data_IF_305074497219
#
_entry.id   IF_305074497219
#
_cell.length_a   1.000
_cell.length_b   1.000
_cell.length_c   1.000
_cell.angle_alpha   90.00
_cell.angle_beta   90.00
_cell.angle_gamma   90.00
#
_symmetry.space_group_name_H-M   'P 1'
#
loop_
_entity.id
_entity.type
_entity.pdbx_description
1 polymer ?
#
# COMPACT_ATOMS: atom_id res chain seq x y z
N UNK A 1 10.96 -42.85 0.59
CA UNK A 1 10.89 -41.11 1.24
C UNK A 1 9.65 -40.41 1.54
N UNK A 2 9.26 -40.39 2.74
CA UNK A 2 8.49 -39.83 2.98
C UNK A 2 8.74 -38.40 3.04
N UNK A 3 8.37 -37.30 2.18
CA UNK A 3 9.10 -36.09 2.17
C UNK A 3 7.79 -34.84 3.33
N UNK A 4 8.24 -34.42 4.29
CA UNK A 4 7.04 -33.56 4.98
C UNK A 4 6.98 -32.18 3.85
N UNK A 5 5.65 -32.28 2.98
CA UNK A 5 5.08 -31.39 2.06
C UNK A 5 4.04 -29.94 3.47
N UNK A 6 5.24 -29.11 3.50
CA UNK A 6 4.82 -27.94 4.04
C UNK A 6 3.65 -27.20 3.19
N UNK A 7 2.47 -27.29 2.94
CA UNK A 7 1.38 -26.55 2.81
C UNK A 7 1.38 -25.03 3.40
N UNK A 8 1.27 -23.92 2.50
CA UNK A 8 0.85 -22.93 3.59
C UNK A 8 -0.41 -22.55 3.47
N UNK A 9 -0.84 -21.80 4.42
CA UNK A 9 -2.62 -22.04 4.81
C UNK A 9 -3.44 -21.80 3.79
N UNK A 10 -3.05 -21.20 2.71
CA UNK A 10 -4.08 -20.85 1.29
C UNK A 10 -4.53 -21.88 0.92
N UNK A 11 -3.15 -22.89 0.35
CA UNK A 11 -3.00 -24.52 0.17
C UNK A 11 -4.00 -25.47 0.59
N UNK A 12 -4.13 -25.23 2.02
CA UNK A 12 -4.53 -26.26 3.11
C UNK A 12 -6.48 -26.04 2.68
N UNK A 13 -6.05 -24.58 2.98
CA UNK A 13 -7.44 -23.85 2.77
C UNK A 13 -8.53 -24.66 1.44
N UNK A 14 -7.37 -24.61 0.28
CA UNK A 14 -8.22 -24.96 -1.13
C UNK A 14 -8.03 -26.52 -1.01
N UNK A 15 -7.80 -27.33 -0.56
CA UNK A 15 -7.25 -28.26 -0.37
C UNK A 15 -8.95 -29.19 0.60
N UNK A 16 -8.94 -28.18 1.71
CA UNK A 16 -9.82 -28.62 2.63
C UNK A 16 -11.51 -27.93 2.11
N UNK A 17 -11.57 -27.34 1.20
CA UNK A 17 -12.20 -27.21 0.27
C UNK A 17 -13.23 -27.88 -0.85
N UNK A 18 -11.59 -28.48 -1.05
CA UNK A 18 -12.25 -29.50 -2.23
C UNK A 18 -12.68 -30.82 -1.60
N UNK A 19 -12.16 -31.14 0.08
CA UNK A 19 -11.91 -32.27 0.34
C UNK A 19 -13.90 -32.57 0.88
N UNK A 20 -14.15 -30.72 1.23
CA UNK A 20 -15.63 -30.89 1.92
C UNK A 20 -16.81 -30.43 1.35
N UNK A 21 -16.44 -30.13 -0.16
CA UNK A 21 -17.35 -29.40 -1.13
C UNK A 21 -18.29 -27.73 -0.71
N UNK A 22 -16.93 -27.22 -0.16
CA UNK A 22 -17.59 -26.60 0.58
C UNK A 22 -17.35 -25.15 -0.08
N UNK A 23 -18.38 -24.08 -0.29
CA UNK A 23 -17.88 -22.78 -0.90
C UNK A 23 -17.32 -21.74 -0.27
N UNK A 24 -16.31 -21.54 -0.37
CA UNK A 24 -15.52 -20.28 0.12
C UNK A 24 -15.81 -18.94 -0.60
N UNK A 25 -14.98 -18.25 0.35
CA UNK A 25 -15.10 -16.88 -0.13
C UNK A 25 -13.32 -16.33 -0.84
N UNK A 26 -12.81 -15.94 -1.62
CA UNK A 26 -11.87 -16.24 -2.41
C UNK A 26 -11.22 -14.17 -3.10
N UNK A 27 -10.55 -13.93 -2.38
CA UNK A 27 -10.24 -12.57 -2.73
C UNK A 27 -9.12 -12.52 -3.66
N UNK A 28 -9.04 -12.12 -4.70
CA UNK A 28 -7.64 -12.13 -5.60
C UNK A 28 -7.39 -10.49 -5.29
N UNK A 29 -6.02 -10.09 -5.46
CA UNK A 29 -5.66 -8.66 -5.46
C UNK A 29 -4.28 -8.45 -6.05
N UNK A 30 -4.40 -7.54 -7.35
CA UNK A 30 -3.64 -7.40 -7.89
C UNK A 30 -2.16 -6.40 -7.42
N UNK A 31 -1.23 -6.39 -7.70
CA UNK A 31 -0.04 -5.26 -7.36
C UNK A 31 -0.42 -3.88 -7.65
N UNK A 32 -1.70 -3.67 -8.61
CA UNK A 32 -2.42 -2.13 -8.52
C UNK A 32 -3.24 -1.65 -7.56
N UNK A 33 -3.60 -2.58 -6.42
CA UNK A 33 -4.14 -2.70 -5.63
C UNK A 33 -5.57 -3.03 -5.82
N UNK A 34 -6.14 -3.50 -7.18
CA UNK A 34 -7.52 -3.37 -7.64
C UNK A 34 -7.44 -5.03 -7.54
N UNK A 35 -8.37 -5.83 -7.31
CA UNK A 35 -8.73 -7.63 -7.38
C UNK A 35 -10.17 -7.73 -7.62
N UNK A 36 -10.49 -8.62 -7.21
CA UNK A 36 -11.34 -9.52 -7.04
C UNK A 36 -12.20 -10.04 -5.86
N UNK A 37 -13.45 -10.01 -5.42
CA UNK A 37 -13.87 -11.25 -4.67
C UNK A 37 -15.01 -11.86 -4.99
N UNK A 38 -15.44 -12.95 -5.07
CA UNK A 38 -15.55 -14.14 -5.19
C UNK A 38 -16.13 -15.05 -4.51
N UNK A 39 -17.55 -16.05 -4.39
CA UNK A 39 -17.83 -17.30 -3.79
C UNK A 39 -17.18 -18.33 -4.71
N UNK A 40 -16.39 -19.48 -4.39
CA UNK A 40 -16.47 -20.59 -5.93
C UNK A 40 -16.48 -22.11 -4.68
N UNK A 41 -16.90 -22.85 -4.95
CA UNK A 41 -16.24 -24.23 -4.81
C UNK A 41 -15.04 -24.60 -5.40
N UNK A 42 -14.27 -25.25 -5.28
CA UNK A 42 -13.02 -26.24 -5.83
C UNK A 42 -13.70 -27.33 -6.08
N UNK A 43 -13.23 -27.57 -7.31
CA UNK A 43 -13.97 -28.55 -8.04
C UNK A 43 -12.49 -29.74 -8.52
N UNK A 44 -11.67 -29.28 -8.72
CA UNK A 44 -10.24 -30.25 -9.47
C UNK A 44 -9.03 -29.54 -8.30
N UNK A 45 -7.99 -30.68 -7.94
CA UNK A 45 -6.99 -29.98 -7.24
C UNK A 45 -5.86 -31.14 -8.08
N UNK A 46 -4.59 -30.88 -9.24
CA UNK A 46 -3.98 -31.97 -9.24
C UNK A 46 -2.76 -30.85 -8.47
N UNK A 47 -1.69 -32.51 -8.54
CA UNK A 47 0.03 -32.00 -7.80
C UNK A 47 0.66 -32.49 -8.96
N UNK A 48 1.79 -31.77 -9.16
CA UNK A 48 2.69 -31.85 -9.94
C UNK A 48 4.23 -31.79 -9.13
N UNK A 49 5.11 -32.91 -8.96
CA UNK A 49 6.09 -32.76 -8.25
C UNK A 49 7.31 -32.27 -9.87
N UNK A 50 8.03 -31.22 -10.04
CA UNK A 50 9.15 -30.36 -10.52
C UNK A 50 10.56 -31.23 -10.05
N UNK A 51 11.40 -31.45 -11.00
CA UNK A 51 12.56 -31.86 -10.90
C UNK A 51 13.50 -31.15 -10.32
N UNK A 52 13.43 -30.34 -9.82
CA UNK A 52 13.74 -28.94 -8.91
C UNK A 52 13.47 -28.67 -7.14
N UNK A 53 12.48 -30.17 -6.97
CA UNK A 53 11.89 -29.76 -5.70
C UNK A 53 10.74 -28.70 -6.37
N UNK A 54 10.24 -28.31 -6.54
CA UNK A 54 8.95 -27.17 -7.23
C UNK A 54 7.94 -27.84 -6.95
N UNK A 55 6.81 -28.26 -6.11
CA UNK A 55 5.62 -28.52 -6.19
C UNK A 55 4.59 -27.55 -6.60
N UNK A 56 4.15 -27.76 -7.90
CA UNK A 56 2.87 -26.97 -8.46
C UNK A 56 1.71 -27.58 -8.26
N UNK A 57 0.79 -27.30 -7.64
CA UNK A 57 -0.66 -27.51 -7.65
C UNK A 57 -1.53 -26.78 -8.73
N UNK A 58 -2.32 -27.25 -8.92
CA UNK A 58 -3.67 -26.44 -10.02
C UNK A 58 -5.17 -26.83 -9.36
N UNK A 59 -5.41 -25.54 -9.22
CA UNK A 59 -7.19 -26.06 -8.98
C UNK A 59 -8.00 -25.27 -9.76
N UNK A 60 -9.15 -26.12 -10.23
CA UNK A 60 -10.05 -25.32 -10.69
C UNK A 60 -10.92 -25.02 -9.66
N UNK A 61 -11.38 -24.02 -10.35
CA UNK A 61 -12.96 -23.21 -9.25
C UNK A 61 -14.22 -22.87 -10.33
N UNK A 62 -15.33 -23.45 -9.66
CA UNK A 62 -16.73 -22.97 -9.74
C UNK A 62 -17.07 -21.91 -9.39
N UNK A 63 -17.22 -20.55 -9.74
CA UNK A 63 -17.65 -19.24 -9.60
C UNK A 63 -19.04 -19.49 -9.14
N UNK A 64 -19.80 -19.39 -7.94
CA UNK A 64 -20.91 -19.15 -6.91
C UNK A 64 -21.44 -17.64 -7.31
N UNK A 65 -22.04 -16.79 -8.06
CA UNK A 65 -22.39 -15.64 -9.14
C UNK A 65 -21.07 -15.05 -9.54
N UNK A 66 -21.24 -13.16 -9.54
CA UNK A 66 -20.69 -12.63 -9.95
C UNK A 66 -19.81 -12.13 -9.19
N UNK A 67 -18.06 -12.00 -10.09
CA UNK A 67 -17.06 -11.47 -9.11
C UNK A 67 -17.22 -10.12 -9.05
N UNK A 68 -17.33 -9.38 -7.31
CA UNK A 68 -17.53 -8.35 -7.05
C UNK A 68 -16.00 -7.55 -7.29
N UNK A 69 -15.37 -6.46 -7.89
CA UNK A 69 -14.54 -5.84 -8.03
C UNK A 69 -14.12 -5.18 -6.55
N UNK A 70 -13.05 -5.40 -6.44
CA UNK A 70 -12.40 -4.81 -5.02
C UNK A 70 -10.93 -3.98 -5.08
N UNK A 71 -11.00 -2.98 -4.71
CA UNK A 71 -9.95 -1.83 -4.47
C UNK A 71 -9.88 -1.73 -3.17
N UNK A 72 -8.36 -1.81 -2.89
CA UNK A 72 -7.75 -1.84 -1.08
C UNK A 72 -8.23 0.06 -1.20
N UNK A 73 -8.43 0.40 -0.26
CA UNK A 73 -8.29 1.94 -0.06
C UNK A 73 -7.10 2.51 0.13
N UNK A 74 -7.11 3.66 -0.49
CA UNK A 74 -5.27 4.65 -0.73
C UNK A 74 -5.61 4.87 0.85
N UNK A 75 -4.52 4.42 1.47
CA UNK A 75 -3.70 4.33 2.82
C UNK A 75 -2.54 4.72 2.82
N UNK A 76 -1.90 5.73 4.07
CA UNK A 76 -0.23 5.68 4.17
C UNK A 76 0.02 4.63 4.98
N UNK A 77 1.35 4.28 4.25
CA UNK A 77 2.42 3.10 4.75
C UNK A 77 3.37 4.10 5.52
N UNK A 78 3.55 4.98 5.33
CA UNK A 78 4.46 6.06 5.75
C UNK A 78 4.57 7.33 5.96
N UNK A 79 4.24 8.26 7.15
CA UNK A 79 3.99 9.54 7.68
C UNK A 79 5.01 9.97 7.43
N UNK A 80 5.47 11.38 7.44
CA UNK A 80 6.54 12.04 7.89
C UNK A 80 6.39 11.98 9.61
N UNK A 81 7.72 12.18 10.30
CA UNK A 81 8.17 12.06 11.31
C UNK A 81 6.87 13.21 12.25
N UNK A 82 6.75 12.90 13.14
CA UNK A 82 6.19 13.96 13.95
C UNK A 82 6.61 15.07 14.23
N UNK A 83 8.08 15.24 14.39
CA UNK A 83 8.97 16.98 14.31
C UNK A 83 10.26 16.44 13.92
N UNK A 84 10.42 17.63 13.63
CA UNK A 84 11.94 17.60 12.56
C UNK A 84 12.56 19.18 12.68
N UNK A 85 13.66 18.58 13.46
CA UNK A 85 14.54 20.13 13.75
C UNK A 85 15.47 20.06 12.93
N UNK A 86 15.69 21.16 12.21
CA UNK A 86 16.97 21.81 11.48
C UNK A 86 17.18 22.65 11.65
N UNK A 87 18.84 22.97 11.30
CA UNK A 87 19.69 24.44 11.33
C UNK A 87 19.17 25.18 10.06
N UNK A 88 19.41 26.78 10.41
CA UNK A 88 19.72 27.48 9.09
C UNK A 88 20.23 26.90 7.95
N UNK A 89 20.39 26.79 7.02
CA UNK A 89 20.67 26.70 5.64
C UNK A 89 20.79 25.03 5.95
N UNK A 90 20.29 24.63 6.28
CA UNK A 90 20.49 23.00 6.25
C UNK A 90 19.29 22.36 5.06
N UNK A 91 19.40 21.34 4.92
CA UNK A 91 18.36 20.53 3.76
C UNK A 91 17.22 20.03 4.66
N UNK A 92 16.14 20.76 4.49
CA UNK A 92 15.14 20.60 5.04
C UNK A 92 13.99 19.15 4.18
N UNK A 93 14.02 18.03 4.76
CA UNK A 93 13.48 17.21 3.78
C UNK A 93 12.55 15.99 4.86
N UNK A 94 11.74 15.70 4.25
CA UNK A 94 10.91 14.48 4.90
C UNK A 94 9.54 13.83 3.82
N UNK A 95 9.18 13.09 3.47
CA UNK A 95 8.58 11.81 2.83
C UNK A 95 7.61 10.90 3.56
N UNK A 96 6.73 11.05 2.30
CA UNK A 96 5.17 9.87 2.84
C UNK A 96 5.31 8.45 1.57
N UNK A 97 4.89 7.91 2.14
CA UNK A 97 4.33 6.48 1.16
C UNK A 97 3.04 5.70 1.34
N UNK A 98 2.39 5.67 0.67
CA UNK A 98 0.84 5.35 0.43
C UNK A 98 0.59 3.79 -0.02
N UNK A 99 0.00 3.30 -0.21
CA UNK A 99 -0.34 2.10 -0.81
C UNK A 99 -2.04 2.21 -0.68
N UNK A 100 -2.73 0.82 -1.99
CA UNK A 100 -3.96 0.85 -2.12
C UNK A 100 -4.16 2.27 -3.17
N UNK A 101 -5.62 2.05 -3.30
CA UNK A 101 -6.18 3.10 -3.95
C UNK A 101 -5.68 2.80 -5.67
N UNK A 102 -6.09 3.96 -6.57
CA UNK A 102 -5.62 3.22 -7.98
C UNK A 102 -4.17 4.52 -7.97
N UNK A 103 -2.93 3.78 -8.49
CA UNK A 103 -2.03 4.49 -9.47
C UNK A 103 -2.34 5.51 -10.86
N UNK A 104 -1.36 6.28 -11.11
CA UNK A 104 -0.27 7.25 -10.12
C UNK A 104 -1.14 8.07 -9.25
N UNK A 105 -0.64 8.32 -7.88
CA UNK A 105 -0.89 9.11 -7.12
C UNK A 105 -0.09 10.61 -7.58
N UNK A 106 -1.16 11.51 -6.84
CA UNK A 106 -0.66 13.10 -7.02
C UNK A 106 -0.51 13.56 -5.38
N UNK A 107 0.63 13.93 -5.45
CA UNK A 107 1.21 14.67 -3.98
C UNK A 107 1.09 16.38 -3.84
N UNK A 108 0.46 16.67 -2.64
CA UNK A 108 0.39 18.30 -2.88
C UNK A 108 0.89 18.53 -0.80
N UNK A 109 2.15 18.84 -1.15
CA UNK A 109 2.68 19.47 0.51
C UNK A 109 2.00 20.58 1.02
N UNK A 110 1.41 20.64 2.30
CA UNK A 110 1.54 21.96 2.55
C UNK A 110 1.69 22.40 4.31
N UNK A 111 1.77 23.87 3.90
CA UNK A 111 2.16 24.58 5.14
C UNK A 111 2.01 25.14 5.74
N UNK A 112 0.96 25.01 7.46
CA UNK A 112 0.19 25.73 7.86
C UNK A 112 -1.10 25.62 7.00
N UNK A 113 -1.70 24.62 6.66
CA UNK A 113 -2.50 24.50 5.63
C UNK A 113 -2.83 24.89 3.95
N UNK A 114 -1.73 25.93 3.68
CA UNK A 114 -1.61 26.37 3.01
C UNK A 114 -0.72 25.60 1.99
N UNK A 115 -1.10 25.28 0.64
CA UNK A 115 -0.46 24.77 -0.32
C UNK A 115 1.11 25.21 -0.58
N UNK A 116 2.24 24.33 -0.56
CA UNK A 116 3.94 24.88 -0.89
C UNK A 116 3.94 24.06 -2.61
N UNK A 117 3.86 25.32 -3.13
CA UNK A 117 4.31 25.45 -4.63
C UNK A 117 5.58 24.42 -5.17
N UNK A 118 5.60 23.77 -6.25
CA UNK A 118 6.26 22.85 -6.71
C UNK A 118 6.45 21.92 -5.92
N UNK A 119 6.07 21.23 -4.95
CA UNK A 119 6.20 20.27 -3.82
C UNK A 119 5.29 18.97 -4.25
N UNK A 120 5.32 18.36 -5.27
CA UNK A 120 4.13 17.64 -5.76
C UNK A 120 4.70 15.99 -5.69
N UNK A 121 5.82 15.48 -5.12
CA UNK A 121 6.61 14.22 -5.19
C UNK A 121 6.08 14.24 -4.02
N UNK A 122 6.47 12.41 -3.86
CA UNK A 122 6.14 11.46 -2.31
C UNK A 122 7.34 11.92 -1.20
N UNK A 123 8.25 13.01 -1.69
CA UNK A 123 9.24 13.82 -1.05
C UNK A 123 9.18 15.20 -1.30
N UNK A 124 9.10 16.03 0.40
CA UNK A 124 9.13 17.28 0.44
C UNK A 124 10.56 17.66 0.48
N UNK A 125 11.07 18.28 -0.28
CA UNK A 125 12.99 18.51 -0.36
C UNK A 125 12.95 20.72 -0.29
N UNK A 126 13.62 20.82 0.59
CA UNK A 126 13.56 22.30 0.44
C UNK A 126 15.20 22.49 1.10
N UNK A 127 16.01 23.06 0.22
CA UNK A 127 17.40 23.68 0.49
C UNK A 127 17.40 24.85 1.30
N UNK A 128 18.70 25.21 1.90
CA UNK A 128 18.80 26.44 3.04
C UNK A 128 17.71 26.89 3.71
N UNK A 129 17.16 25.74 4.86
CA UNK A 129 16.18 26.32 5.69
C UNK A 129 16.66 27.60 6.27
N UNK A 130 15.16 28.11 6.14
CA UNK A 130 15.04 29.39 6.97
C UNK A 130 14.29 29.60 8.39
N UNK A 131 14.74 30.37 8.94
CA UNK A 131 13.07 30.70 9.99
C UNK A 131 11.93 30.61 9.67
N UNK A 132 11.74 31.14 8.81
CA UNK A 132 10.33 31.55 7.72
C UNK A 132 9.84 30.00 7.29
N UNK A 133 10.79 28.75 7.48
CA UNK A 133 10.08 27.34 7.10
C UNK A 133 9.92 26.60 8.35
N UNK A 134 9.97 27.35 9.77
CA UNK A 134 9.02 26.45 10.58
C UNK A 134 7.62 26.77 10.51
N UNK A 135 6.79 25.83 10.92
CA UNK A 135 5.68 25.13 10.48
C UNK A 135 4.65 23.90 10.74
N UNK A 136 3.51 23.64 10.65
CA UNK A 136 3.43 22.17 10.46
C UNK A 136 3.17 22.36 9.06
N UNK A 137 3.36 20.47 8.45
CA UNK A 137 3.71 20.19 7.33
C UNK A 137 2.67 18.96 7.46
N UNK A 138 2.26 18.80 5.94
CA UNK A 138 1.24 17.67 6.01
C UNK A 138 1.25 17.53 4.26
N UNK A 139 0.84 16.38 3.38
CA UNK A 139 1.14 16.13 2.51
C UNK A 139 -0.10 15.70 2.21
N UNK A 140 -1.42 16.18 1.31
CA UNK A 140 -2.47 15.33 0.84
C UNK A 140 -1.91 14.47 -0.87
N UNK A 141 -2.77 13.49 -0.43
CA UNK A 141 -2.57 12.25 -1.21
C UNK A 141 -3.42 12.18 -2.33
N UNK A 142 -3.77 11.87 -3.35
CA UNK A 142 -5.00 11.71 -4.83
C UNK A 142 -4.81 10.69 -5.58
N UNK A 143 -5.71 9.69 -5.42
CA UNK A 143 -5.27 8.46 -6.56
C UNK A 143 -5.97 8.97 -7.93
N UNK A 144 -6.03 8.27 -8.51
CA UNK A 144 -6.34 8.40 -9.87
C UNK A 144 -7.48 7.47 -10.05
N UNK A 145 -8.35 7.40 -9.01
CA UNK A 145 -9.50 6.38 -9.52
C UNK A 145 -10.68 7.45 -10.63
N UNK A 146 -11.81 6.51 -10.85
CA UNK A 146 -12.51 7.80 -11.82
C UNK A 146 -13.14 8.13 -10.63
N UNK A 147 -13.03 7.87 -9.57
CA UNK A 147 -13.65 8.71 -8.62
C UNK A 147 -12.58 8.95 -7.42
N UNK A 148 -11.86 9.95 -7.75
CA UNK A 148 -10.76 9.95 -6.88
C UNK A 148 -10.58 9.97 -5.16
N UNK A 149 -9.76 9.31 -4.66
CA UNK A 149 -9.86 9.06 -3.20
C UNK A 149 -9.04 10.06 -2.86
N UNK A 150 -8.82 11.58 -1.56
CA UNK A 150 -7.74 11.93 -1.33
C UNK A 150 -7.63 11.28 0.45
N UNK A 151 -6.44 11.50 0.73
CA UNK A 151 -6.23 11.24 2.41
C UNK A 151 -4.55 12.40 2.80
N UNK A 152 -4.84 12.59 3.79
CA UNK A 152 -3.89 13.94 4.78
C UNK A 152 -3.20 12.65 5.47
N UNK A 153 -1.81 13.58 5.07
CA UNK A 153 -0.93 12.43 6.38
C UNK A 153 -1.22 13.11 7.62
N UNK A 154 -0.25 12.70 8.67
CA UNK A 154 -0.06 12.94 10.28
C UNK A 154 0.70 14.13 9.86
N UNK A 155 0.47 15.38 10.66
CA UNK A 155 1.10 16.34 10.33
C UNK A 155 2.71 16.52 11.40
N UNK A 156 3.75 17.11 10.70
CA UNK A 156 4.98 17.18 10.53
C UNK A 156 5.38 18.93 11.36
N UNK A 157 5.74 18.74 12.78
CA UNK A 157 5.95 20.04 13.45
C UNK A 157 7.54 20.37 13.36
N UNK A 158 7.57 21.24 12.30
CA UNK A 158 9.25 21.64 11.76
C UNK A 158 9.29 23.21 12.73
N UNK A 159 10.51 22.93 13.12
CA UNK A 159 11.60 23.78 14.10
C UNK A 159 13.04 23.83 13.06
N UNK A 160 13.31 25.21 12.88
CA UNK A 160 14.46 25.93 12.15
C UNK A 160 14.96 26.47 13.39
N UNK A 161 16.56 25.95 14.05
CA UNK A 161 17.32 26.60 14.61
C UNK A 161 17.87 27.62 14.30
N UNK A 162 18.36 28.65 14.73
CA UNK A 162 19.00 29.77 14.46
C UNK A 162 20.40 29.60 13.79
N UNK A 163 21.32 29.89 13.14
CA UNK A 163 22.87 30.28 13.17
C UNK A 163 23.51 29.86 14.08
N UNK A 164 24.06 29.16 15.17
CA UNK A 164 24.66 29.29 16.10
C UNK A 164 25.73 30.45 15.82
N UNK A 165 25.55 31.80 16.79
CA UNK A 165 26.40 32.44 16.88
C UNK A 165 27.95 31.43 17.52
#
# INVERSE_FOLDING_TARGET
MSGNFYLNQAQNALRDAYDNDTVYAFKVQFPSGKGFKFLAEVRQHTWSSGTNGVVAATFSLRLKGKPVSYVVPLAFVKNPEKTLTVNTGALLTMSVSVNGGTPPYKHAWKKDGQPVEGQTTDTFSKANAQSGDKGVYTCEVTDSAEQPQSITSDACTVTVNGAGG
#
